data_IF_727486476996
#
_entry.id   IF_727486476996
#
_cell.length_a   1.000
_cell.length_b   1.000
_cell.length_c   1.000
_cell.angle_alpha   90.00
_cell.angle_beta   90.00
_cell.angle_gamma   90.00
#
_symmetry.space_group_name_H-M   'P 1'
#
loop_
_entity.id
_entity.type
_entity.pdbx_description
1 polymer ?
#
# COMPACT_ATOMS: atom_id res chain seq x y z
N UNK A 1 53.67 -37.11 -13.71
CA UNK A 1 55.28 -37.47 -14.65
C UNK A 1 55.07 -38.26 -16.03
N UNK A 2 55.57 -37.26 -16.51
CA UNK A 2 55.90 -38.37 -18.28
C UNK A 2 54.70 -38.32 -19.14
N UNK A 3 54.67 -37.46 -20.24
CA UNK A 3 55.32 -38.04 -21.73
C UNK A 3 54.82 -39.39 -22.08
N UNK A 4 54.37 -39.26 -23.32
CA UNK A 4 54.44 -38.93 -24.47
C UNK A 4 54.67 -40.62 -25.18
N UNK A 5 54.09 -40.95 -26.71
CA UNK A 5 53.68 -39.40 -28.00
C UNK A 5 53.53 -40.52 -29.09
N UNK A 6 53.27 -40.03 -30.20
CA UNK A 6 53.22 -40.90 -31.91
C UNK A 6 53.08 -41.61 -32.43
N UNK A 7 52.78 -41.87 -33.43
CA UNK A 7 52.41 -41.11 -34.71
C UNK A 7 51.34 -41.03 -35.45
N UNK A 8 51.22 -40.08 -35.98
CA UNK A 8 51.38 -39.90 -37.67
C UNK A 8 50.77 -41.16 -38.57
N UNK A 9 50.18 -40.55 -40.04
CA UNK A 9 50.40 -39.18 -40.75
C UNK A 9 49.31 -38.78 -40.97
N UNK A 10 49.50 -38.11 -42.75
CA UNK A 10 50.26 -37.50 -43.73
C UNK A 10 49.46 -35.98 -43.85
N UNK A 11 50.61 -35.59 -44.72
CA UNK A 11 50.81 -33.89 -45.42
C UNK A 11 50.14 -33.78 -46.99
N UNK A 12 49.13 -32.47 -46.70
CA UNK A 12 48.93 -31.92 -47.84
C UNK A 12 49.33 -30.47 -48.06
N UNK A 13 49.95 -30.33 -48.41
CA UNK A 13 50.42 -28.83 -48.64
C UNK A 13 49.98 -27.81 -49.82
N UNK A 14 49.24 -26.89 -49.70
CA UNK A 14 48.55 -25.79 -50.57
C UNK A 14 49.05 -24.60 -50.61
N UNK A 15 49.40 -24.11 -51.56
CA UNK A 15 50.48 -22.48 -51.43
C UNK A 15 49.35 -21.44 -51.80
N UNK A 16 49.78 -19.88 -51.37
CA UNK A 16 48.91 -18.77 -51.54
C UNK A 16 47.64 -18.27 -51.49
N UNK A 17 47.69 -17.72 -51.45
CA UNK A 17 48.00 -16.16 -51.71
C UNK A 17 47.46 -14.96 -50.47
N UNK A 18 48.33 -14.07 -50.52
CA UNK A 18 48.12 -13.13 -48.86
C UNK A 18 46.98 -11.83 -49.99
N UNK A 19 46.04 -12.28 -49.25
CA UNK A 19 44.86 -11.23 -50.05
C UNK A 19 44.84 -9.53 -49.46
N UNK A 20 44.65 -8.74 -50.01
CA UNK A 20 44.85 -7.15 -48.91
C UNK A 20 43.19 -7.17 -47.82
N UNK A 21 43.29 -6.76 -46.90
CA UNK A 21 42.49 -6.65 -45.86
C UNK A 21 41.40 -5.47 -46.57
N UNK A 22 40.39 -6.23 -47.23
CA UNK A 22 39.31 -5.38 -47.88
C UNK A 22 38.38 -4.64 -46.59
N UNK A 23 38.21 -3.12 -46.48
CA UNK A 23 38.07 -2.52 -45.85
C UNK A 23 36.52 -2.76 -46.03
N UNK A 24 35.75 -3.13 -44.77
CA UNK A 24 34.31 -3.15 -44.36
C UNK A 24 33.67 -1.57 -45.10
N UNK A 25 33.12 -1.54 -45.77
CA UNK A 25 32.28 -0.40 -46.21
C UNK A 25 31.45 -0.18 -44.84
N UNK A 26 31.17 0.86 -44.23
CA UNK A 26 30.62 1.25 -43.49
C UNK A 26 28.54 1.01 -43.71
N UNK A 27 28.04 0.47 -44.02
CA UNK A 27 27.23 0.70 -44.81
C UNK A 27 26.27 1.87 -43.92
N UNK A 28 25.37 2.26 -44.58
CA UNK A 28 24.25 3.28 -43.72
C UNK A 28 23.80 2.91 -42.90
N UNK A 29 23.97 3.94 -41.60
CA UNK A 29 23.68 3.47 -40.67
C UNK A 29 21.62 3.74 -40.56
N UNK A 30 20.88 2.79 -40.90
CA UNK A 30 19.32 3.05 -40.74
C UNK A 30 19.39 3.93 -39.17
N UNK A 31 19.08 4.93 -38.99
CA UNK A 31 19.11 5.76 -38.01
C UNK A 31 17.94 5.02 -37.28
N UNK A 32 17.60 4.35 -36.52
CA UNK A 32 16.63 3.72 -35.92
C UNK A 32 15.50 5.26 -35.46
N UNK A 33 14.10 5.30 -36.27
CA UNK A 33 13.54 6.49 -36.10
C UNK A 33 12.93 6.48 -34.68
N UNK A 34 13.16 7.39 -34.11
CA UNK A 34 12.79 7.84 -32.72
C UNK A 34 11.36 7.37 -32.80
N UNK A 35 11.05 6.47 -31.84
CA UNK A 35 9.64 6.10 -31.46
C UNK A 35 8.39 7.41 -30.66
N UNK A 36 7.70 7.86 -31.72
CA UNK A 36 6.61 8.75 -31.29
C UNK A 36 6.14 8.66 -29.85
N UNK A 37 6.47 9.15 -28.90
CA UNK A 37 5.78 8.09 -27.25
C UNK A 37 4.11 8.64 -27.54
N UNK A 38 2.91 7.55 -27.83
CA UNK A 38 1.69 7.84 -27.41
C UNK A 38 1.15 8.28 -25.97
N UNK A 39 1.82 9.69 -25.99
CA UNK A 39 1.25 9.69 -24.41
C UNK A 39 0.28 9.51 -23.88
N UNK A 40 -0.70 9.26 -24.59
CA UNK A 40 -2.37 8.09 -24.24
C UNK A 40 -2.13 7.12 -23.92
N UNK A 41 -1.24 6.16 -24.50
CA UNK A 41 -0.90 4.97 -24.12
C UNK A 41 -0.33 5.21 -22.74
N UNK A 42 0.51 5.50 -22.10
CA UNK A 42 0.75 6.10 -21.02
C UNK A 42 0.22 6.29 -20.26
N UNK A 43 -0.53 6.97 -20.72
CA UNK A 43 -1.93 7.46 -19.20
C UNK A 43 -2.94 6.17 -19.38
N UNK A 44 -2.90 5.51 -20.21
CA UNK A 44 -4.47 4.50 -20.54
C UNK A 44 -3.60 3.26 -19.35
N UNK A 45 -2.58 3.21 -19.58
CA UNK A 45 -1.33 2.07 -18.79
C UNK A 45 -1.34 2.53 -17.34
N UNK A 46 -0.80 3.63 -17.29
CA UNK A 46 -0.81 4.35 -15.88
C UNK A 46 -2.53 4.17 -15.32
N UNK A 47 -3.05 4.70 -15.65
CA UNK A 47 -4.60 4.31 -14.84
C UNK A 47 -4.99 3.24 -15.43
N UNK A 48 -5.00 1.92 -15.62
CA UNK A 48 -4.74 0.53 -15.67
C UNK A 48 -4.52 0.26 -14.35
N UNK A 49 -2.64 0.40 -14.00
CA UNK A 49 -1.77 0.23 -13.04
C UNK A 49 -2.38 0.26 -11.39
N UNK A 50 -2.67 2.14 -11.26
CA UNK A 50 -3.68 2.57 -10.22
C UNK A 50 -4.90 1.82 -9.95
N UNK A 51 -5.35 1.79 -11.18
CA UNK A 51 -7.23 0.53 -10.44
C UNK A 51 -6.84 -0.49 -10.46
N UNK A 52 -5.48 -1.26 -10.98
CA UNK A 52 -5.62 -3.17 -10.61
C UNK A 52 -5.15 -2.71 -8.82
N UNK A 53 -4.51 -1.93 -8.54
CA UNK A 53 -3.26 -1.57 -7.46
C UNK A 53 -4.40 -1.26 -6.19
N UNK A 54 -5.25 -0.17 -5.81
CA UNK A 54 -6.57 -0.19 -5.30
C UNK A 54 -7.57 -0.90 -5.37
N UNK A 55 -7.44 -1.70 -6.48
CA UNK A 55 -8.71 -2.85 -6.07
C UNK A 55 -8.10 -4.18 -5.21
N UNK A 56 -6.86 -4.32 -5.57
CA UNK A 56 -5.73 -5.47 -4.85
C UNK A 56 -6.13 -5.04 -3.76
N UNK A 57 -5.63 -3.94 -3.20
CA UNK A 57 -5.84 -3.16 -2.07
C UNK A 57 -6.50 -3.62 -1.00
N UNK A 58 -7.85 -2.94 -1.83
CA UNK A 58 -9.43 -2.88 -1.55
C UNK A 58 -9.49 -4.46 -1.14
N UNK A 59 -9.05 -5.64 -1.77
CA UNK A 59 -9.70 -6.78 -1.91
C UNK A 59 -8.74 -7.55 -0.35
N UNK A 60 -7.80 -7.04 -0.04
CA UNK A 60 -7.09 -7.45 0.96
C UNK A 60 -7.55 -6.86 1.79
N UNK A 61 -7.45 -5.52 2.36
CA UNK A 61 -8.44 -4.46 3.12
C UNK A 61 -9.67 -5.56 3.69
N UNK A 62 -10.29 -5.89 2.46
CA UNK A 62 -11.71 -6.77 2.90
C UNK A 62 -11.23 -7.68 3.70
N UNK A 63 -10.87 -8.59 3.15
CA UNK A 63 -9.92 -9.90 4.04
C UNK A 63 -9.67 -9.78 5.54
N UNK A 64 -8.85 -8.84 5.77
CA UNK A 64 -8.55 -8.08 6.99
C UNK A 64 -9.88 -7.45 7.58
N UNK A 65 -11.05 -6.79 7.09
CA UNK A 65 -12.26 -6.69 7.65
C UNK A 65 -12.98 -8.15 8.28
N UNK A 66 -12.94 -9.20 7.66
CA UNK A 66 -13.46 -10.29 7.85
C UNK A 66 -12.88 -10.67 9.23
N UNK A 67 -11.34 -10.64 8.65
CA UNK A 67 -10.51 -11.43 10.24
C UNK A 67 -10.60 -10.69 11.34
N UNK A 68 -10.66 -9.56 11.14
CA UNK A 68 -11.05 -8.24 12.38
C UNK A 68 -12.76 -8.82 13.28
N UNK A 69 -13.50 -8.51 11.83
CA UNK A 69 -15.04 -8.95 12.58
C UNK A 69 -15.06 -10.20 13.34
N UNK A 70 -14.68 -11.39 12.57
CA UNK A 70 -14.36 -12.82 13.21
C UNK A 70 -13.43 -12.46 14.60
N UNK A 71 -12.68 -12.09 14.98
CA UNK A 71 -12.05 -11.59 16.18
C UNK A 71 -12.49 -11.05 16.84
N UNK A 72 -12.69 -10.09 16.81
CA UNK A 72 -13.96 -9.24 17.58
C UNK A 72 -15.56 -9.98 18.22
N UNK A 73 -16.07 -10.64 16.92
CA UNK A 73 -17.24 -11.42 17.71
C UNK A 73 -16.44 -12.73 18.86
N UNK A 74 -15.57 -12.86 18.00
CA UNK A 74 -15.09 -14.15 19.35
C UNK A 74 -13.36 -14.13 19.84
N UNK A 75 -13.41 -13.09 20.80
CA UNK A 75 -11.67 -12.16 21.26
C UNK A 75 -10.99 -13.43 21.52
N UNK A 76 -10.06 -13.93 20.89
CA UNK A 76 -9.01 -14.85 21.30
C UNK A 76 -7.67 -14.88 20.66
N UNK A 77 -6.55 -15.73 21.34
CA UNK A 77 -5.16 -15.15 20.62
C UNK A 77 -5.03 -15.37 19.43
N UNK A 78 -5.24 -16.35 18.38
CA UNK A 78 -5.36 -17.38 17.71
C UNK A 78 -6.27 -16.09 16.47
N UNK A 79 -7.68 -15.77 17.31
CA UNK A 79 -8.18 -14.49 16.20
C UNK A 79 -7.72 -12.92 15.87
N UNK A 80 -6.51 -12.92 17.21
CA UNK A 80 -6.05 -11.03 17.32
C UNK A 80 -4.84 -11.68 16.45
N UNK A 81 -4.18 -12.94 16.13
CA UNK A 81 -2.73 -12.91 15.26
C UNK A 81 -3.38 -13.23 13.79
N UNK A 82 -4.40 -13.71 13.69
CA UNK A 82 -4.99 -13.77 12.67
C UNK A 82 -5.66 -12.17 11.90
N UNK A 83 -6.27 -11.68 12.51
CA UNK A 83 -6.26 -10.00 12.65
C UNK A 83 -4.95 -9.45 12.18
N UNK A 84 -4.31 -9.38 12.80
CA UNK A 84 -2.54 -8.80 12.69
C UNK A 84 -1.91 -8.95 11.63
N UNK A 85 -2.35 -10.46 11.48
CA UNK A 85 -1.61 -11.34 9.67
C UNK A 85 -2.28 -10.29 8.34
N UNK A 86 -3.58 -10.77 8.50
CA UNK A 86 -4.38 -9.96 7.38
C UNK A 86 -4.24 -8.36 7.47
N UNK A 87 -3.85 -7.72 8.27
CA UNK A 87 -3.11 -6.14 8.66
C UNK A 87 -1.68 -6.25 7.70
N UNK A 88 -1.13 -7.29 7.96
CA UNK A 88 -0.16 -7.09 7.33
C UNK A 88 0.18 -7.20 5.84
N UNK A 89 -0.79 -8.65 5.41
CA UNK A 89 -0.96 -8.94 4.14
C UNK A 89 -1.68 -7.84 3.52
N UNK A 90 -3.01 -6.70 3.89
CA UNK A 90 -3.57 -5.95 3.31
C UNK A 90 -2.57 -4.31 3.29
N UNK A 91 -1.28 -4.12 4.26
CA UNK A 91 -0.53 -3.14 4.35
C UNK A 91 0.78 -3.00 2.69
N UNK A 92 0.85 -4.44 2.41
CA UNK A 92 2.24 -4.88 1.17
C UNK A 92 1.13 -4.19 0.28
N UNK A 93 0.14 -4.44 -0.24
CA UNK A 93 -0.45 -4.04 -1.29
C UNK A 93 -0.98 -2.48 -1.11
N UNK A 94 -1.12 -2.20 -0.14
CA UNK A 94 -1.30 -0.22 0.28
C UNK A 94 -0.25 0.11 -0.20
N UNK A 95 1.51 -0.47 0.47
CA UNK A 95 2.44 0.79 0.64
C UNK A 95 3.26 0.99 -1.35
N UNK A 96 2.38 -0.43 -1.91
CA UNK A 96 2.71 -0.01 -3.33
C UNK A 96 1.64 1.09 -4.10
N UNK A 97 0.24 1.70 -3.51
CA UNK A 97 -0.23 2.88 -3.61
C UNK A 97 0.31 4.02 -3.79
N UNK A 98 1.30 4.20 -2.72
CA UNK A 98 1.83 5.15 -2.32
C UNK A 98 2.69 6.37 -3.91
N UNK A 99 3.28 5.17 -4.87
CA UNK A 99 3.94 5.48 -5.81
C UNK A 99 2.75 6.44 -6.77
N UNK A 100 1.42 6.46 -6.05
CA UNK A 100 0.44 7.29 -7.08
C UNK A 100 -0.07 8.76 -6.31
N UNK A 101 0.74 8.88 -5.20
CA UNK A 101 0.99 10.42 -4.70
C UNK A 101 1.23 11.60 -5.50
N UNK A 102 1.08 12.76 -4.80
CA UNK A 102 1.95 13.79 -4.81
C UNK A 102 1.58 14.56 -6.05
N UNK A 103 0.18 14.36 -6.40
CA UNK A 103 0.31 15.63 -7.86
C UNK A 103 -1.07 15.86 -7.71
N UNK A 104 -1.78 16.23 -6.80
CA UNK A 104 -3.39 16.09 -6.85
C UNK A 104 -4.02 14.96 -7.83
N UNK A 105 -4.07 14.39 -6.93
CA UNK A 105 -4.91 12.83 -7.75
C UNK A 105 -6.24 12.49 -6.64
N UNK A 106 -6.65 11.34 -6.70
CA UNK A 106 -7.98 11.14 -5.95
C UNK A 106 -7.89 10.84 -4.62
N UNK A 107 -6.71 10.39 -4.32
CA UNK A 107 -6.24 10.11 -2.84
C UNK A 107 -5.38 11.40 -2.13
N UNK A 108 -4.84 12.35 -2.59
CA UNK A 108 -3.93 13.47 -2.41
C UNK A 108 -4.64 15.00 -2.96
N UNK A 109 -5.56 14.92 -3.36
CA UNK A 109 -6.36 16.07 -3.52
C UNK A 109 -6.93 16.86 -2.39
N UNK A 110 -7.48 18.26 -2.63
CA UNK A 110 -8.14 19.13 -1.21
C UNK A 110 -9.30 18.55 -0.57
N UNK A 111 -9.60 17.42 -1.17
CA UNK A 111 -10.78 16.42 -1.05
C UNK A 111 -10.36 14.97 -0.64
N UNK A 112 -9.13 14.74 -1.05
CA UNK A 112 -9.06 13.19 -0.79
C UNK A 112 -8.59 12.59 0.44
N UNK A 113 -8.61 10.98 0.24
CA UNK A 113 -8.84 10.75 1.76
C UNK A 113 -7.29 10.12 2.19
N UNK A 114 -6.06 10.73 1.94
CA UNK A 114 -4.67 10.43 2.16
C UNK A 114 -4.56 10.62 4.25
N UNK A 115 -4.97 11.42 4.66
CA UNK A 115 -5.00 12.02 6.05
C UNK A 115 -5.60 11.20 6.98
N UNK A 116 -6.91 10.85 6.53
CA UNK A 116 -7.77 9.79 7.21
C UNK A 116 -7.53 8.63 7.10
N UNK A 117 -6.85 7.96 5.77
CA UNK A 117 -6.18 7.08 5.41
C UNK A 117 -4.74 6.58 6.70
N UNK A 118 -4.22 7.56 6.12
CA UNK A 118 -2.42 7.03 6.41
C UNK A 118 -1.56 8.30 6.89
N UNK A 119 -2.24 8.75 7.84
CA UNK A 119 -1.30 10.25 8.56
C UNK A 119 -0.84 9.19 9.96
N UNK A 120 0.59 9.87 9.62
CA UNK A 120 1.76 9.50 10.68
C UNK A 120 2.13 10.84 11.06
N UNK A 121 3.00 10.84 12.57
CA UNK A 121 2.97 10.04 13.26
C UNK A 121 1.49 10.10 14.21
N UNK A 122 1.06 9.19 15.31
CA UNK A 122 -0.15 9.02 15.65
C UNK A 122 0.13 8.90 17.34
N UNK A 123 -0.87 9.97 17.80
CA UNK A 123 -0.78 10.19 19.93
C UNK A 123 -1.25 8.98 20.31
N UNK A 124 -1.01 7.59 20.36
CA UNK A 124 -1.48 6.52 20.83
C UNK A 124 -2.40 6.87 22.31
N UNK A 125 -2.14 7.68 22.81
CA UNK A 125 -2.93 8.48 23.87
C UNK A 125 -4.62 9.19 23.44
N UNK A 126 -4.12 9.30 22.53
CA UNK A 126 -5.49 9.63 21.65
C UNK A 126 -6.55 8.64 21.18
N UNK A 127 -5.83 7.69 20.96
CA UNK A 127 -7.03 6.19 20.87
C UNK A 127 -7.10 5.62 22.07
N UNK A 128 -6.64 5.16 22.83
CA UNK A 128 -6.70 4.55 23.85
C UNK A 128 -6.03 4.67 24.88
N UNK A 129 -5.50 3.58 26.03
CA UNK A 129 -4.75 4.20 27.13
C UNK A 129 -3.01 3.47 26.63
N UNK A 130 -2.42 4.15 27.23
CA UNK A 130 -1.11 3.80 27.22
C UNK A 130 -0.66 4.17 28.96
N UNK A 131 0.59 3.13 28.64
CA UNK A 131 1.61 3.39 30.14
C UNK A 131 1.78 4.61 31.11
N UNK A 132 1.43 4.50 32.06
CA UNK A 132 1.05 6.06 33.03
C UNK A 132 -0.27 6.41 32.49
N UNK A 133 -1.02 6.08 32.12
CA UNK A 133 -2.31 7.05 31.44
C UNK A 133 -3.35 5.81 31.12
N UNK A 134 -3.72 4.74 31.94
CA UNK A 134 -4.55 3.65 31.92
C UNK A 134 -6.20 4.22 31.30
N UNK A 135 -6.70 5.52 31.44
CA UNK A 135 -8.15 5.95 31.07
C UNK A 135 -7.87 7.09 30.41
N UNK A 136 -6.55 6.99 29.19
CA UNK A 136 -6.87 7.90 28.19
C UNK A 136 -7.31 7.55 26.78
N UNK A 137 -7.18 8.74 25.77
CA UNK A 137 -7.53 7.91 24.44
C UNK A 137 -9.27 7.95 24.24
N UNK A 138 -9.94 8.34 22.92
CA UNK A 138 -11.27 7.91 22.64
C UNK A 138 -12.07 6.88 23.12
N UNK A 139 -11.21 5.82 23.27
CA UNK A 139 -11.65 4.29 23.74
C UNK A 139 -12.48 4.55 25.04
N UNK A 140 -11.35 5.06 26.13
CA UNK A 140 -12.28 5.65 27.35
C UNK A 140 -13.06 6.67 27.77
N UNK A 141 -13.29 7.61 27.12
CA UNK A 141 -14.09 8.88 26.52
C UNK A 141 -15.60 7.98 26.50
N UNK A 142 -16.36 7.71 27.92
CA UNK A 142 -17.41 7.04 27.61
C UNK A 142 -18.63 8.22 27.10
N UNK A 143 -18.34 9.42 26.76
CA UNK A 143 -18.80 10.23 25.99
C UNK A 143 -18.72 10.15 24.57
N UNK A 144 -17.75 10.07 24.15
CA UNK A 144 -17.30 9.82 22.61
C UNK A 144 -18.29 8.75 22.07
N UNK A 145 -19.09 8.92 20.76
CA UNK A 145 -19.21 8.18 20.21
C UNK A 145 -18.73 7.97 19.14
N UNK A 146 -18.25 6.20 18.95
CA UNK A 146 -17.49 5.79 17.70
C UNK A 146 -18.07 5.48 16.95
N UNK A 147 -18.24 6.14 15.74
CA UNK A 147 -18.53 6.54 14.76
C UNK A 147 -17.77 7.00 13.65
N UNK A 148 -18.27 6.37 12.46
CA UNK A 148 -17.21 7.15 11.08
C UNK A 148 -17.47 8.69 11.00
N UNK A 149 -18.82 9.16 11.07
CA UNK A 149 -18.39 10.90 11.68
C UNK A 149 -17.81 11.42 12.56
N UNK A 150 -17.54 10.89 13.66
CA UNK A 150 -17.05 11.21 15.00
C UNK A 150 -15.40 11.00 14.55
N UNK A 151 -14.97 9.77 13.63
CA UNK A 151 -13.64 9.57 13.66
C UNK A 151 -13.01 10.83 12.97
N UNK A 152 -13.47 10.61 12.02
CA UNK A 152 -13.51 11.76 10.63
C UNK A 152 -13.32 12.86 11.21
N UNK A 153 -14.22 13.32 11.99
CA UNK A 153 -14.01 14.21 12.66
C UNK A 153 -13.44 14.95 13.81
N UNK A 154 -12.65 13.86 14.33
CA UNK A 154 -11.73 13.96 15.28
C UNK A 154 -9.97 13.61 14.64
N UNK A 155 -9.74 13.51 13.98
CA UNK A 155 -8.78 13.18 12.83
C UNK A 155 -7.92 14.17 12.93
N UNK A 156 -6.62 14.14 13.14
CA UNK A 156 -5.91 15.36 13.11
C UNK A 156 -6.38 17.07 14.41
N UNK A 157 -7.30 16.00 14.81
CA UNK A 157 -8.24 17.67 15.83
C UNK A 157 -7.61 17.72 17.05
N UNK A 158 -7.03 18.75 16.89
CA UNK A 158 -6.04 19.42 17.97
C UNK A 158 -4.17 19.29 17.89
N UNK A 159 -3.81 18.85 17.20
CA UNK A 159 -2.10 18.52 16.46
C UNK A 159 -2.42 17.69 15.44
N UNK A 160 -0.97 17.39 14.96
CA UNK A 160 -1.18 16.70 13.56
C UNK A 160 -1.20 15.07 14.03
N UNK A 161 -0.63 15.01 14.84
CA UNK A 161 -0.58 13.35 15.58
C UNK A 161 -1.76 13.02 16.03
N UNK A 162 -2.97 13.79 16.33
CA UNK A 162 -4.12 13.13 16.89
C UNK A 162 -5.12 12.44 15.79
N UNK A 163 -4.34 11.36 15.26
CA UNK A 163 -5.13 10.04 14.19
C UNK A 163 -5.58 9.76 15.05
N UNK A 164 -7.41 9.06 14.71
CA UNK A 164 -8.01 8.97 15.12
C UNK A 164 -9.03 7.54 13.68
N UNK A 165 -8.39 7.20 12.57
CA UNK A 165 -8.71 6.64 11.44
C UNK A 165 -7.92 5.97 11.04
N UNK A 166 -7.92 5.35 9.78
CA UNK A 166 -6.68 4.56 9.22
C UNK A 166 -6.54 3.39 9.74
N UNK A 167 -4.59 2.77 8.49
CA UNK A 167 -4.13 1.48 8.65
C UNK A 167 -3.75 1.57 10.39
N UNK A 168 -3.03 3.00 10.53
CA UNK A 168 -2.46 3.54 12.13
C UNK A 168 -2.87 3.25 13.70
N UNK A 169 -4.56 3.82 12.80
CA UNK A 169 -5.12 3.64 14.25
C UNK A 169 -5.63 2.45 14.32
N UNK A 170 -5.90 1.67 13.27
CA UNK A 170 -6.28 -0.07 13.33
C UNK A 170 -5.21 -0.61 13.66
N UNK A 171 -3.42 -0.35 13.55
CA UNK A 171 -2.54 -0.81 13.99
C UNK A 171 -2.10 -0.83 15.70
N UNK A 172 -2.47 0.44 16.02
CA UNK A 172 -2.47 0.83 17.23
C UNK A 172 -3.51 -0.20 18.15
N UNK A 173 -4.89 -0.01 17.69
CA UNK A 173 -5.73 -1.24 18.37
C UNK A 173 -5.41 -2.50 18.40
N UNK A 174 -4.49 -3.02 16.84
CA UNK A 174 -4.09 -4.72 17.07
C UNK A 174 -2.98 -4.94 18.15
N UNK A 175 -1.69 -3.77 17.65
CA UNK A 175 -0.59 -4.45 18.80
C UNK A 175 0.07 -3.54 19.96
N UNK A 176 -1.10 -2.13 20.17
CA UNK A 176 -1.59 -1.55 21.20
C UNK A 176 0.23 -0.62 21.38
N UNK A 177 0.16 -0.06 22.78
CA UNK A 177 1.45 0.59 22.64
C UNK A 177 2.67 0.13 22.60
N UNK A 178 3.71 0.66 21.98
CA UNK A 178 4.82 -0.22 21.63
C UNK A 178 5.76 0.25 22.62
N UNK A 179 6.36 -0.67 23.44
CA UNK A 179 6.98 -0.66 24.59
C UNK A 179 8.56 -1.66 24.35
N UNK A 180 8.76 -2.16 23.10
CA UNK A 180 9.54 -3.44 22.99
C UNK A 180 10.44 -2.64 22.02
N UNK A 181 12.19 -3.26 22.74
CA UNK A 181 13.82 -2.80 22.06
C UNK A 181 13.34 -3.41 20.85
N UNK A 182 12.97 -4.79 20.59
CA UNK A 182 12.68 -5.35 19.17
C UNK A 182 11.73 -6.59 18.45
N UNK A 183 10.71 -5.14 18.71
CA UNK A 183 9.43 -5.91 17.79
C UNK A 183 8.20 -5.04 17.93
N UNK A 184 6.94 -5.14 17.44
CA UNK A 184 5.78 -4.40 17.79
C UNK A 184 5.26 -4.27 19.46
N UNK A 185 4.73 -3.21 19.85
CA UNK A 185 3.16 -3.24 20.93
C UNK A 185 3.04 -4.50 20.82
N UNK A 186 2.59 -5.39 22.53
CA UNK A 186 2.36 -6.52 22.73
C UNK A 186 0.57 -6.44 23.17
N UNK A 187 -0.52 -6.05 23.02
CA UNK A 187 -1.50 -5.79 23.63
C UNK A 187 -1.99 -7.54 23.10
N UNK A 188 -2.72 -7.75 24.49
CA UNK A 188 -3.28 -8.50 24.98
C UNK A 188 -4.65 -8.73 24.06
N UNK A 189 -5.48 -10.42 23.65
CA UNK A 189 -6.82 -10.27 23.21
C UNK A 189 -7.63 -10.10 24.34
N UNK A 190 -7.53 -9.93 25.50
CA UNK A 190 -8.36 -9.87 26.86
C UNK A 190 -8.60 -8.18 27.10
N UNK A 191 -7.96 -7.40 26.33
CA UNK A 191 -8.60 -6.00 25.96
C UNK A 191 -9.76 -5.82 25.48
N UNK A 192 -10.03 -6.98 24.37
CA UNK A 192 -11.37 -6.96 23.91
C UNK A 192 -12.17 -8.22 24.13
N UNK A 193 -12.13 -9.07 25.49
CA UNK A 193 -12.85 -9.51 26.39
C UNK A 193 -13.53 -8.89 27.39
N UNK A 194 -15.24 -9.17 27.32
CA UNK A 194 -15.97 -8.53 28.44
C UNK A 194 -15.83 -9.00 29.45
N UNK A 195 -15.68 -7.90 30.35
CA UNK A 195 -15.19 -8.11 32.32
C UNK A 195 -13.94 -8.57 32.46
N UNK A 196 -13.07 -8.62 31.46
CA UNK A 196 -11.76 -9.01 31.38
C UNK A 196 -11.14 -7.35 31.50
N UNK A 197 -11.63 -6.56 30.80
CA UNK A 197 -10.95 -4.84 30.55
C UNK A 197 -12.03 -4.29 30.76
N UNK A 198 -11.98 -2.76 30.91
CA UNK A 198 -12.74 -1.83 31.17
C UNK A 198 -12.42 -1.22 29.48
N UNK A 199 -14.25 -1.04 28.97
CA UNK A 199 -14.13 -0.34 27.54
C UNK A 199 -14.20 -1.84 26.52
N UNK A 200 -14.04 -2.67 26.71
CA UNK A 200 -13.57 -3.85 25.98
C UNK A 200 -14.18 -3.89 24.57
N UNK A 201 -15.70 -3.53 25.09
CA UNK A 201 -17.03 -3.36 23.93
C UNK A 201 -17.15 -1.92 23.17
N UNK A 202 -16.11 -1.23 23.63
CA UNK A 202 -16.00 0.45 23.02
C UNK A 202 -14.36 -0.04 21.96
N UNK A 203 -13.50 -0.87 22.45
CA UNK A 203 -12.21 -1.54 21.56
C UNK A 203 -13.09 -2.09 20.07
N UNK A 204 -13.89 -2.96 20.87
CA UNK A 204 -14.60 -3.74 19.59
C UNK A 204 -15.04 -2.96 18.49
N UNK A 205 -15.98 -1.94 19.06
CA UNK A 205 -16.61 -0.80 17.82
C UNK A 205 -15.64 0.01 17.36
N UNK A 206 -14.39 0.20 17.61
CA UNK A 206 -13.39 1.47 17.13
C UNK A 206 -12.88 0.37 16.71
N UNK A 207 -11.79 -0.91 16.47
CA UNK A 207 -12.02 -1.41 15.25
C UNK A 207 -12.40 -2.02 14.25
N UNK A 208 -13.86 -2.15 14.69
CA UNK A 208 -14.73 -2.36 13.58
C UNK A 208 -14.97 -0.78 12.62
N UNK A 209 -15.24 0.16 13.46
CA UNK A 209 -15.58 1.62 12.72
C UNK A 209 -14.81 1.92 11.74
N UNK A 210 -13.54 1.70 12.48
CA UNK A 210 -12.07 2.57 11.83
C UNK A 210 -11.71 1.54 10.26
N UNK A 211 -12.16 0.49 10.48
CA UNK A 211 -11.96 -0.66 9.59
C UNK A 211 -12.92 -0.70 8.56
N UNK A 212 -14.31 -0.33 8.55
CA UNK A 212 -15.45 0.15 7.99
C UNK A 212 -15.25 1.36 7.30
N UNK A 213 -14.23 2.43 7.71
CA UNK A 213 -14.09 3.35 7.22
C UNK A 213 -13.19 3.38 5.90
N UNK A 214 -11.84 2.58 6.10
CA UNK A 214 -10.58 2.22 5.22
C UNK A 214 -11.77 1.70 4.18
N UNK A 215 -12.62 0.46 4.55
CA UNK A 215 -13.26 -0.17 3.64
C UNK A 215 -14.22 1.06 2.22
N UNK A 216 -14.64 1.87 3.13
CA UNK A 216 -15.27 2.82 2.25
C UNK A 216 -14.08 4.16 1.57
N UNK A 217 -13.32 4.40 1.83
CA UNK A 217 -12.28 5.58 1.88
C UNK A 217 -11.85 4.85 0.23
N UNK A 218 -11.12 3.61 0.57
CA UNK A 218 -10.46 2.65 -0.99
C UNK A 218 -11.51 2.34 -1.93
N UNK A 219 -12.43 1.95 -1.12
CA UNK A 219 -13.81 2.16 -2.54
C UNK A 219 -14.17 3.13 -3.40
N UNK A 220 -13.55 4.10 -2.73
CA UNK A 220 -13.67 5.47 -3.33
C UNK A 220 -12.66 6.01 -4.11
N UNK A 221 -11.28 5.16 -4.25
CA UNK A 221 -9.93 5.43 -4.73
C UNK A 221 -10.28 4.92 -5.77
N UNK A 222 -11.01 3.17 -5.76
CA UNK A 222 -11.25 2.13 -6.86
C UNK A 222 -12.56 2.82 -7.74
N UNK A 223 -12.88 3.33 -7.65
CA UNK A 223 -14.44 4.03 -7.97
C UNK A 223 -13.70 5.22 -9.01
N UNK A 224 -13.00 5.73 -8.46
CA UNK A 224 -12.68 7.31 -9.30
C UNK A 224 -11.43 7.30 -10.30
N UNK A 225 -10.83 5.30 -9.96
CA UNK A 225 -10.20 4.81 -11.30
C UNK A 225 -10.73 4.05 -11.96
N UNK A 226 -11.70 3.61 -11.99
CA UNK A 226 -13.07 2.45 -12.37
C UNK A 226 -12.32 2.89 -14.18
N UNK A 227 -12.10 1.30 -14.61
CA UNK A 227 -12.45 1.58 -16.44
C UNK A 227 -14.19 1.96 -17.08
N UNK A 228 -14.03 2.63 -18.18
CA UNK A 228 -15.39 2.32 -18.83
C UNK A 228 -16.37 3.64 -18.55
N UNK A 229 -15.98 3.88 -17.19
CA UNK A 229 -16.41 5.77 -16.92
C UNK A 229 -16.57 6.99 -17.58
N UNK A 230 -17.15 7.74 -17.96
CA UNK A 230 -17.12 9.01 -18.60
C UNK A 230 -16.81 10.56 -18.01
N UNK A 231 -17.04 10.04 -16.49
CA UNK A 231 -16.76 11.27 -15.43
C UNK A 231 -16.12 11.20 -13.95
N UNK A 232 -15.06 10.08 -14.36
CA UNK A 232 -14.80 9.94 -12.64
C UNK A 232 -12.83 9.99 -13.08
N UNK A 233 -12.60 10.23 -12.27
CA UNK A 233 -11.18 10.84 -12.67
C UNK A 233 -10.27 10.35 -13.57
N UNK A 234 -10.11 9.02 -13.68
CA UNK A 234 -9.22 8.21 -14.98
C UNK A 234 -10.17 9.02 -16.25
N UNK A 235 -11.13 8.95 -16.50
CA UNK A 235 -12.05 9.69 -17.32
C UNK A 235 -11.30 10.80 -18.22
N UNK A 236 -10.54 11.29 -17.28
CA UNK A 236 -10.23 12.91 -17.02
C UNK A 236 -8.64 12.62 -17.30
N UNK A 237 -7.99 11.72 -17.28
CA UNK A 237 -6.51 11.16 -16.82
C UNK A 237 -6.26 10.55 -18.35
N UNK A 238 -6.78 9.72 -18.97
CA UNK A 238 -6.82 9.56 -20.03
C UNK A 238 -6.84 10.05 -21.42
N UNK A 239 -7.16 11.25 -21.19
CA UNK A 239 -7.76 12.31 -22.26
C UNK A 239 -6.76 13.55 -22.43
N UNK A 240 -6.18 13.52 -21.14
CA UNK A 240 -5.00 14.60 -20.92
C UNK A 240 -3.55 14.41 -21.65
N UNK A 241 -3.38 13.05 -22.21
CA UNK A 241 -2.69 12.28 -22.68
C UNK A 241 -1.01 13.34 -22.11
N UNK A 242 -0.10 13.83 -22.34
CA UNK A 242 1.12 14.83 -22.12
C UNK A 242 0.72 15.50 -20.73
N UNK A 243 -0.06 16.10 -20.35
CA UNK A 243 -0.44 16.83 -19.51
C UNK A 243 -0.51 16.28 -18.51
N UNK A 244 -1.50 14.54 -18.62
CA UNK A 244 -1.39 13.41 -17.56
C UNK A 244 -0.20 12.35 -17.39
N UNK A 245 0.61 12.46 -18.26
CA UNK A 245 1.75 11.88 -18.26
C UNK A 245 3.01 12.85 -17.39
N UNK A 246 2.69 14.24 -17.24
CA UNK A 246 3.67 15.30 -16.61
C UNK A 246 3.40 15.14 -15.47
N UNK A 247 1.83 14.28 -14.58
CA UNK A 247 1.83 14.25 -13.01
C UNK A 247 2.07 12.95 -12.49
N UNK A 248 3.01 11.89 -13.13
CA UNK A 248 3.60 11.10 -13.10
C UNK A 248 5.05 11.41 -12.54
N UNK A 249 5.67 12.76 -12.41
CA UNK A 249 7.14 12.92 -12.22
C UNK A 249 6.84 14.20 -11.23
#
# INVERSE_FOLDING_TARGET
MKTNAIAATVLALSTLALSPTGALAAGPATAAAASVIDHKAVARHYAALVHANYSDTLAAAKDMQAAIQAFVATPSADGLDKARQAWRDAREFYGQTEAFRFYGGPIDDDNGPEGQINAWPLDEAYVDYVEGKPGAGLVNDTKFKITKANLAKFNERGGEENISAGWHAIEFLLWGQDMSETGPGNRSFEDYVDGKKPNADRRRQYLTVATEMLIDDLSGLVKAWEPGKTNNYRARFEKGGKESVRKIL
#
